data_IF_318501798565
#
_entry.id   IF_318501798565
#
_cell.length_a   1.000
_cell.length_b   1.000
_cell.length_c   1.000
_cell.angle_alpha   90.00
_cell.angle_beta   90.00
_cell.angle_gamma   90.00
#
_symmetry.space_group_name_H-M   'P 1'
#
loop_
_entity.id
_entity.type
_entity.pdbx_description
1 polymer ?
#
# COMPACT_ATOMS: atom_id res chain seq x y z
N UNK A 1 19.42 -32.81 -9.17
CA UNK A 1 19.03 -31.26 -7.94
C UNK A 1 18.18 -30.49 -8.44
N UNK A 2 17.27 -30.31 -7.65
CA UNK A 2 15.76 -29.51 -8.56
C UNK A 2 16.06 -28.14 -7.51
N UNK A 3 15.84 -27.36 -8.62
CA UNK A 3 16.72 -25.95 -8.54
C UNK A 3 15.38 -25.34 -7.25
N UNK A 4 15.99 -24.80 -6.62
CA UNK A 4 14.91 -24.51 -5.16
C UNK A 4 14.01 -23.30 -5.89
N UNK A 5 13.06 -23.57 -6.25
CA UNK A 5 11.89 -22.32 -6.55
C UNK A 5 11.96 -20.80 -5.82
N UNK A 6 12.11 -20.11 -6.61
CA UNK A 6 11.70 -18.34 -5.48
C UNK A 6 11.30 -18.59 -4.79
N UNK A 7 11.29 -18.04 -3.46
CA UNK A 7 10.57 -17.90 -2.28
C UNK A 7 9.54 -16.97 -2.79
N UNK A 8 8.18 -16.98 -2.14
CA UNK A 8 7.12 -16.46 -2.37
C UNK A 8 6.82 -15.13 -1.78
N UNK A 9 7.92 -14.47 -0.96
CA UNK A 9 7.84 -13.67 -0.60
C UNK A 9 8.65 -12.22 -1.64
N UNK A 10 9.86 -13.30 -1.92
CA UNK A 10 10.84 -12.52 -3.04
C UNK A 10 9.82 -12.37 -4.29
N UNK A 11 8.93 -13.30 -4.97
CA UNK A 11 8.09 -13.19 -5.79
C UNK A 11 6.97 -11.67 -5.86
N UNK A 12 6.32 -12.07 -4.64
CA UNK A 12 5.48 -10.75 -4.52
C UNK A 12 6.29 -9.45 -3.97
N UNK A 13 7.48 -9.25 -4.11
CA UNK A 13 8.61 -8.00 -3.73
C UNK A 13 8.54 -7.52 -5.07
N UNK A 14 9.56 -8.80 -5.98
CA UNK A 14 9.00 -8.46 -7.53
C UNK A 14 7.83 -7.86 -8.25
N UNK A 15 6.64 -8.22 -8.15
CA UNK A 15 5.15 -7.94 -8.42
C UNK A 15 5.23 -6.81 -7.96
N UNK A 16 5.35 -6.33 -6.74
CA UNK A 16 5.09 -5.21 -6.46
C UNK A 16 5.81 -3.88 -7.16
N UNK A 17 7.41 -4.59 -6.97
CA UNK A 17 8.37 -3.47 -7.81
C UNK A 17 7.70 -2.93 -9.10
N UNK A 18 7.55 -4.05 -9.93
CA UNK A 18 7.23 -4.05 -11.48
C UNK A 18 5.91 -3.14 -11.71
N UNK A 19 4.67 -3.76 -10.36
CA UNK A 19 3.85 -2.61 -10.58
C UNK A 19 4.21 -1.03 -10.38
N UNK A 20 4.85 -0.98 -9.47
CA UNK A 20 5.43 0.52 -9.31
C UNK A 20 6.26 1.19 -10.15
N UNK A 21 6.96 0.33 -11.06
CA UNK A 21 7.83 1.13 -11.93
C UNK A 21 6.59 1.15 -13.31
N UNK A 22 5.55 0.25 -13.71
CA UNK A 22 4.67 0.78 -14.35
C UNK A 22 3.69 1.66 -14.02
N UNK A 23 3.32 1.77 -13.03
CA UNK A 23 2.96 2.97 -12.46
C UNK A 23 3.27 4.32 -13.01
N UNK A 24 4.88 4.42 -12.81
CA UNK A 24 5.69 5.60 -12.80
C UNK A 24 5.59 5.41 -14.61
N UNK A 25 5.85 4.68 -15.52
CA UNK A 25 5.67 4.82 -16.47
C UNK A 25 4.14 5.19 -17.50
N UNK A 26 3.42 4.72 -17.08
CA UNK A 26 1.91 5.10 -17.07
C UNK A 26 1.56 6.46 -16.58
N UNK A 27 2.21 7.10 -15.68
CA UNK A 27 2.37 8.93 -15.15
C UNK A 27 3.12 9.69 -16.34
N UNK A 28 4.22 8.62 -16.49
CA UNK A 28 5.53 9.76 -17.43
C UNK A 28 4.84 9.73 -19.19
N UNK A 29 4.37 8.75 -19.69
CA UNK A 29 3.55 8.59 -20.49
C UNK A 29 2.50 9.80 -20.40
N UNK A 30 1.27 9.41 -19.81
CA UNK A 30 0.41 10.98 -19.71
C UNK A 30 0.85 12.16 -19.95
N UNK A 31 1.74 12.11 -18.98
CA UNK A 31 2.83 13.78 -19.11
C UNK A 31 3.09 14.19 -20.50
N UNK A 32 4.02 13.37 -21.54
CA UNK A 32 4.58 13.40 -22.39
C UNK A 32 3.20 13.37 -23.37
N UNK A 33 2.07 12.65 -23.46
CA UNK A 33 0.52 12.75 -24.03
C UNK A 33 0.09 13.95 -23.63
N UNK A 34 -0.04 14.70 -22.70
CA UNK A 34 -0.31 15.79 -22.47
C UNK A 34 0.09 17.05 -23.20
N UNK A 35 1.84 16.94 -22.65
CA UNK A 35 2.94 17.87 -23.64
C UNK A 35 2.71 17.86 -25.06
N UNK A 36 2.85 16.77 -25.84
CA UNK A 36 2.63 16.59 -27.12
C UNK A 36 1.71 17.07 -27.50
N UNK A 37 -0.08 16.99 -27.08
CA UNK A 37 -1.14 17.79 -27.19
C UNK A 37 -0.92 19.22 -26.98
N UNK A 38 -0.08 19.47 -26.03
CA UNK A 38 -0.14 21.14 -25.96
C UNK A 38 0.65 21.98 -27.39
N UNK A 39 1.66 20.91 -27.67
CA UNK A 39 2.67 21.28 -29.11
C UNK A 39 1.68 21.25 -30.41
N UNK A 40 0.85 20.15 -30.37
CA UNK A 40 0.08 20.22 -31.43
C UNK A 40 -0.96 21.41 -31.65
N UNK A 41 -1.50 21.57 -30.27
CA UNK A 41 -2.55 22.72 -30.20
C UNK A 41 -1.81 24.16 -30.58
N UNK A 42 -0.42 24.27 -29.76
CA UNK A 42 0.04 25.92 -30.17
C UNK A 42 0.20 25.92 -31.82
N UNK A 43 1.03 24.51 -32.35
CA UNK A 43 0.80 25.24 -34.06
C UNK A 43 -0.36 24.88 -34.37
N UNK A 44 -1.21 24.22 -34.66
CA UNK A 44 -2.74 24.45 -35.10
C UNK A 44 -3.59 25.71 -34.99
N UNK A 45 -3.12 25.87 -33.85
CA UNK A 45 -3.97 27.19 -33.35
C UNK A 45 -3.17 27.93 -32.34
N UNK A 46 -2.69 28.55 -33.05
CA UNK A 46 -1.40 29.69 -32.91
C UNK A 46 -2.58 31.07 -31.96
N UNK A 47 -2.15 31.51 -30.95
CA UNK A 47 -2.85 32.58 -30.47
C UNK A 47 -3.59 33.77 -31.19
N UNK A 48 -4.90 34.07 -31.09
CA UNK A 48 -5.47 35.05 -32.11
C UNK A 48 -4.81 36.38 -32.21
N UNK A 49 -4.30 37.01 -33.45
CA UNK A 49 -3.93 38.22 -33.20
C UNK A 49 -5.02 38.82 -33.79
N UNK A 50 -5.85 39.77 -33.38
CA UNK A 50 -6.48 40.70 -33.68
C UNK A 50 -6.56 41.89 -34.76
N UNK A 51 -6.49 41.97 -36.11
CA UNK A 51 -5.72 42.71 -36.71
C UNK A 51 -6.71 44.02 -36.66
N UNK A 52 -5.78 45.08 -36.69
CA UNK A 52 -6.43 46.75 -36.25
C UNK A 52 -7.58 47.09 -36.74
N UNK A 53 -7.53 46.30 -38.72
CA UNK A 53 -8.09 47.18 -40.21
C UNK A 53 -9.37 46.52 -39.90
N UNK A 54 -10.86 46.93 -40.15
CA UNK A 54 -12.06 46.65 -40.09
C UNK A 54 -11.90 45.85 -41.47
N UNK A 55 -11.29 45.83 -42.63
CA UNK A 55 -10.99 45.45 -43.62
C UNK A 55 -10.17 43.58 -43.76
N UNK A 56 -9.32 43.59 -43.09
CA UNK A 56 -8.55 42.46 -42.08
C UNK A 56 -9.43 41.24 -41.53
N UNK A 57 -10.03 42.00 -40.57
CA UNK A 57 -10.86 41.72 -39.38
C UNK A 57 -12.24 40.63 -40.01
N UNK A 58 -13.37 41.56 -40.93
CA UNK A 58 -13.75 41.17 -41.58
C UNK A 58 -13.70 39.29 -42.46
N UNK A 59 -12.53 39.49 -43.13
CA UNK A 59 -11.29 38.62 -43.79
C UNK A 59 -11.07 37.56 -42.62
N UNK A 60 -10.57 37.28 -41.72
CA UNK A 60 -10.11 36.81 -40.69
C UNK A 60 -11.43 36.09 -40.05
N UNK A 61 -13.10 36.55 -39.91
CA UNK A 61 -13.96 36.37 -39.36
C UNK A 61 -14.22 34.98 -40.53
N UNK A 62 -14.33 35.58 -41.91
CA UNK A 62 -14.71 34.70 -42.76
C UNK A 62 -13.87 33.46 -43.01
N UNK A 63 -12.77 33.73 -43.02
CA UNK A 63 -11.66 32.58 -42.93
C UNK A 63 -11.77 31.80 -41.57
N UNK A 64 -12.18 32.16 -40.13
CA UNK A 64 -12.51 31.19 -38.96
C UNK A 64 -13.44 30.76 -39.35
N UNK A 65 -14.77 30.87 -39.85
CA UNK A 65 -15.96 30.27 -40.21
C UNK A 65 -16.06 28.91 -40.93
N UNK A 66 -15.13 29.24 -42.39
CA UNK A 66 -14.91 28.20 -42.87
C UNK A 66 -13.94 27.13 -42.44
N UNK A 67 -12.98 27.63 -41.35
CA UNK A 67 -12.36 26.73 -40.97
C UNK A 67 -13.09 25.38 -39.76
N UNK A 68 -14.07 26.44 -39.43
CA UNK A 68 -14.96 25.67 -38.03
C UNK A 68 -15.54 24.88 -38.56
N UNK A 69 -16.12 24.95 -39.92
CA UNK A 69 -17.02 23.89 -40.81
C UNK A 69 -16.05 22.48 -41.13
N UNK A 70 -14.70 22.78 -41.49
CA UNK A 70 -13.61 21.72 -42.20
C UNK A 70 -13.64 20.62 -40.78
N UNK A 71 -12.97 21.73 -39.64
CA UNK A 71 -12.84 20.94 -38.69
C UNK A 71 -13.82 20.25 -37.96
N UNK A 72 -14.62 20.56 -37.89
CA UNK A 72 -15.81 20.05 -37.03
C UNK A 72 -16.36 18.74 -38.30
N UNK A 73 -16.51 18.71 -39.68
CA UNK A 73 -16.42 17.68 -40.47
C UNK A 73 -15.19 16.52 -40.09
N UNK A 74 -14.17 16.83 -39.75
CA UNK A 74 -13.08 15.82 -39.33
C UNK A 74 -12.79 15.39 -37.89
N UNK A 75 -13.83 16.34 -37.11
CA UNK A 75 -14.15 16.33 -35.56
C UNK A 75 -15.00 14.82 -35.90
N UNK A 76 -16.49 15.13 -36.75
CA UNK A 76 -17.02 13.68 -37.03
C UNK A 76 -16.56 12.70 -37.42
N UNK A 77 -15.95 12.82 -38.51
CA UNK A 77 -15.64 11.40 -38.65
C UNK A 77 -14.44 10.53 -37.92
N UNK A 78 -13.18 11.48 -37.24
CA UNK A 78 -12.73 11.15 -36.42
C UNK A 78 -13.17 10.13 -35.18
N UNK A 79 -14.69 11.29 -34.59
CA UNK A 79 -15.55 10.58 -33.28
C UNK A 79 -16.38 9.28 -34.07
N UNK A 80 -17.15 9.18 -34.93
CA UNK A 80 -17.45 7.99 -35.98
C UNK A 80 -16.64 7.06 -36.09
N UNK A 81 -15.40 6.80 -36.17
CA UNK A 81 -14.08 6.06 -36.25
C UNK A 81 -13.65 5.30 -34.97
N UNK A 82 -13.79 6.04 -34.12
CA UNK A 82 -13.44 5.67 -32.15
C UNK A 82 -14.64 5.06 -31.87
N UNK A 83 -15.98 5.56 -32.51
CA UNK A 83 -17.41 5.34 -32.02
C UNK A 83 -17.78 3.50 -32.41
N UNK A 84 -16.81 3.19 -33.84
CA UNK A 84 -16.47 1.53 -34.27
C UNK A 84 -15.58 1.23 -33.95
N UNK A 85 -14.68 1.43 -33.47
CA UNK A 85 -13.75 1.16 -32.43
C UNK A 85 -14.12 0.37 -31.22
N UNK A 86 -14.83 1.09 -30.63
CA UNK A 86 -15.13 0.88 -29.15
C UNK A 86 -15.94 -0.41 -29.35
N UNK A 87 -17.20 0.09 -30.29
CA UNK A 87 -18.42 -1.25 -30.63
C UNK A 87 -17.67 -2.57 -30.25
N UNK A 88 -16.55 -2.53 -31.51
CA UNK A 88 -15.34 -3.21 -31.96
C UNK A 88 -15.26 -4.24 -30.72
N UNK A 89 -14.38 -3.18 -29.85
CA UNK A 89 -13.81 -3.73 -28.04
C UNK A 89 -15.01 -4.32 -27.45
N UNK A 90 -16.34 -3.49 -27.40
CA UNK A 90 -17.19 -4.19 -26.56
C UNK A 90 -17.38 -5.72 -26.59
N UNK A 91 -17.74 -5.91 -28.11
CA UNK A 91 -18.18 -7.01 -28.60
C UNK A 91 -17.22 -8.27 -28.52
N UNK A 92 -15.64 -8.03 -28.97
CA UNK A 92 -14.78 -8.46 -28.58
C UNK A 92 -14.74 -9.08 -27.37
N UNK A 93 -15.34 -8.10 -25.95
CA UNK A 93 -14.84 -7.80 -24.49
C UNK A 93 -16.16 -9.14 -24.11
N UNK A 94 -17.16 -8.64 -24.72
CA UNK A 94 -18.47 -9.95 -24.22
C UNK A 94 -18.26 -11.13 -24.73
N UNK A 95 -17.70 -11.65 -25.40
CA UNK A 95 -17.01 -12.59 -26.84
C UNK A 95 -15.94 -13.43 -25.42
N UNK A 96 -14.87 -12.54 -25.36
CA UNK A 96 -13.83 -12.90 -24.18
C UNK A 96 -14.52 -13.74 -22.80
N UNK A 97 -15.41 -12.71 -22.88
CA UNK A 97 -16.66 -13.09 -21.13
C UNK A 97 -17.45 -14.37 -21.51
N UNK A 98 -18.15 -14.77 -22.52
CA UNK A 98 -18.33 -16.09 -22.67
C UNK A 98 -17.16 -17.19 -23.15
N UNK A 99 -16.61 -17.12 -23.78
CA UNK A 99 -15.42 -17.80 -24.02
C UNK A 99 -14.70 -18.30 -22.56
N UNK A 100 -14.46 -17.38 -21.80
CA UNK A 100 -14.05 -17.46 -20.31
C UNK A 100 -15.35 -17.95 -19.23
N UNK A 101 -16.44 -17.75 -19.38
CA UNK A 101 -17.68 -18.23 -18.66
C UNK A 101 -18.00 -19.83 -18.67
N UNK A 102 -17.43 -20.52 -19.51
CA UNK A 102 -17.28 -21.76 -19.29
C UNK A 102 -16.40 -22.26 -18.16
N UNK A 103 -15.15 -21.64 -17.80
CA UNK A 103 -14.46 -22.22 -16.28
C UNK A 103 -14.61 -20.68 -15.46
N UNK A 104 -14.78 -19.47 -15.61
CA UNK A 104 -15.14 -18.59 -14.47
C UNK A 104 -17.47 -18.51 -14.61
N UNK A 105 -17.59 -18.92 -13.59
CA UNK A 105 -19.09 -18.91 -13.35
C UNK A 105 -19.34 -17.27 -12.84
N UNK A 106 -19.92 -16.49 -13.52
CA UNK A 106 -19.98 -15.22 -12.92
C UNK A 106 -20.61 -14.91 -11.35
N UNK A 107 -19.82 -14.18 -10.29
CA UNK A 107 -20.24 -14.36 -9.08
C UNK A 107 -21.85 -14.11 -8.54
N UNK A 108 -22.36 -14.83 -8.11
CA UNK A 108 -24.01 -14.23 -8.14
C UNK A 108 -24.14 -12.88 -7.45
N UNK A 109 -24.86 -11.90 -8.12
CA UNK A 109 -25.03 -10.59 -7.88
C UNK A 109 -25.74 -10.56 -6.26
N UNK A 110 -24.86 -10.19 -5.51
CA UNK A 110 -25.20 -10.01 -4.02
C UNK A 110 -25.67 -8.46 -4.00
N UNK A 111 -27.01 -8.10 -3.44
CA UNK A 111 -27.19 -6.21 -3.13
C UNK A 111 -26.29 -6.36 -2.31
N UNK A 112 -25.17 -5.37 -2.73
CA UNK A 112 -24.41 -4.45 -1.81
C UNK A 112 -25.01 -3.13 -1.90
N UNK A 113 -25.18 -3.07 -0.04
CA UNK A 113 -25.62 -1.72 0.48
C UNK A 113 -24.84 -1.20 0.21
N UNK A 114 -24.39 0.27 0.98
CA UNK A 114 -23.98 1.41 0.98
C UNK A 114 -22.68 0.83 2.24
N UNK A 115 -21.55 0.76 1.74
CA UNK A 115 -20.46 0.62 3.01
C UNK A 115 -20.26 1.74 3.86
N UNK A 116 -20.69 1.20 5.18
CA UNK A 116 -19.88 1.96 6.57
C UNK A 116 -19.65 3.28 6.55
N UNK A 117 -18.26 2.82 5.57
CA UNK A 117 -17.18 3.86 5.37
C UNK A 117 -17.65 5.21 4.19
N UNK A 118 -18.63 4.11 3.37
CA UNK A 118 -18.93 5.62 2.43
C UNK A 118 -20.41 6.60 3.07
N UNK A 119 -20.85 5.97 3.75
CA UNK A 119 -22.15 6.73 4.37
C UNK A 119 -21.76 7.46 5.63
N UNK A 120 -20.41 6.95 6.56
CA UNK A 120 -19.86 7.82 7.53
C UNK A 120 -19.16 8.61 6.56
N UNK A 121 -18.31 8.60 5.42
CA UNK A 121 -17.85 10.10 5.05
C UNK A 121 -18.68 10.57 4.42
N UNK A 122 -19.95 10.63 3.92
CA UNK A 122 -21.15 11.58 3.66
C UNK A 122 -21.77 12.11 4.86
N UNK A 123 -21.83 11.54 5.83
CA UNK A 123 -22.55 11.64 7.05
C UNK A 123 -21.51 12.68 8.00
N UNK A 124 -20.61 12.74 7.77
CA UNK A 124 -19.51 13.42 8.88
C UNK A 124 -18.18 13.71 8.63
N UNK A 125 -18.03 14.07 7.09
CA UNK A 125 -17.38 14.85 5.97
C UNK A 125 -15.58 14.13 6.36
N UNK A 126 -14.68 15.33 6.88
CA UNK A 126 -13.53 15.25 6.96
C UNK A 126 -12.95 14.71 8.47
N UNK A 127 -14.30 14.92 9.17
CA UNK A 127 -14.04 15.11 10.70
C UNK A 127 -13.69 13.33 10.98
N UNK A 128 -13.82 12.19 10.76
CA UNK A 128 -13.95 10.94 11.05
C UNK A 128 -13.61 9.84 9.90
N UNK A 129 -12.25 10.52 9.61
CA UNK A 129 -11.23 9.25 8.78
C UNK A 129 -10.47 8.28 9.70
N UNK A 130 -11.52 7.59 10.41
CA UNK A 130 -11.17 6.30 10.69
C UNK A 130 -11.41 5.18 9.19
N UNK A 131 -9.48 4.94 8.68
CA UNK A 131 -9.49 3.81 7.69
C UNK A 131 -10.16 2.55 8.03
N UNK A 132 -11.01 1.82 7.69
CA UNK A 132 -11.28 0.56 8.09
C UNK A 132 -10.60 -0.38 7.42
N UNK A 133 -9.65 0.08 7.00
CA UNK A 133 -7.97 -0.95 6.85
C UNK A 133 -7.65 -1.95 7.70
N UNK A 134 -7.75 -3.38 7.19
CA UNK A 134 -7.20 -3.83 8.44
C UNK A 134 -6.19 -3.79 9.22
N UNK A 135 -5.58 -2.80 8.57
CA UNK A 135 -4.22 -2.27 8.74
C UNK A 135 -4.09 -1.01 9.92
N UNK A 136 -5.03 -0.41 9.94
CA UNK A 136 -5.45 0.73 11.38
C UNK A 136 -5.80 -0.13 12.56
N UNK A 137 -6.65 -1.01 12.81
CA UNK A 137 -6.77 -1.41 13.90
C UNK A 137 -5.77 -2.41 14.39
N UNK A 138 -4.78 -2.93 13.90
CA UNK A 138 -3.67 -3.19 14.26
C UNK A 138 -2.99 -2.47 15.32
N UNK A 139 -2.70 -3.01 16.32
CA UNK A 139 -1.94 -2.07 17.35
C UNK A 139 -0.32 -2.15 16.78
N UNK A 140 0.16 -0.88 16.26
CA UNK A 140 1.47 -0.60 16.08
C UNK A 140 2.39 -0.89 17.64
N UNK A 141 3.04 -2.21 17.37
CA UNK A 141 4.01 -2.16 18.46
C UNK A 141 4.95 -0.86 18.18
N UNK A 142 5.30 -0.03 18.81
CA UNK A 142 6.06 1.06 18.99
C UNK A 142 7.25 0.01 19.44
N UNK A 143 8.48 -0.21 18.34
CA UNK A 143 9.42 -1.10 19.23
C UNK A 143 9.69 0.34 20.03
N UNK A 144 9.76 0.33 21.18
CA UNK A 144 10.14 0.93 22.70
C UNK A 144 11.64 1.45 22.28
N UNK A 145 11.99 2.18 21.50
CA UNK A 145 13.24 2.85 22.30
C UNK A 145 12.98 3.42 23.59
N UNK A 146 13.27 2.30 24.59
CA UNK A 146 13.67 2.55 25.85
C UNK A 146 13.89 3.73 26.74
N UNK A 147 13.30 4.95 26.18
CA UNK A 147 14.36 6.21 27.21
C UNK A 147 14.22 5.74 28.64
N UNK A 148 15.17 5.03 29.00
CA UNK A 148 15.75 4.80 30.20
C UNK A 148 15.50 6.22 31.50
N UNK A 149 14.72 6.47 32.25
CA UNK A 149 15.25 7.13 33.30
C UNK A 149 14.61 6.67 34.42
N UNK A 150 15.33 5.98 35.20
CA UNK A 150 15.86 5.63 36.79
C UNK A 150 15.05 4.70 37.43
N UNK A 151 15.44 3.54 37.66
CA UNK A 151 15.82 2.79 38.78
C UNK A 151 16.82 1.28 38.33
N UNK A 152 17.96 1.42 38.75
CA UNK A 152 18.34 0.61 40.30
C UNK A 152 19.81 0.81 39.67
N UNK A 153 20.78 0.95 41.10
CA UNK A 153 22.30 1.40 40.69
C UNK A 153 23.38 0.08 40.47
N UNK A 154 24.79 0.07 40.03
CA UNK A 154 25.62 -0.62 39.53
C UNK A 154 25.86 -1.48 40.07
N UNK A 155 25.71 -2.66 39.62
CA UNK A 155 25.52 -4.48 40.10
C UNK A 155 26.89 -4.65 40.41
N UNK A 156 28.27 -3.68 40.03
CA UNK A 156 29.45 -4.02 40.88
C UNK A 156 29.58 -3.84 42.34
N UNK A 157 28.54 -2.72 42.86
CA UNK A 157 28.40 -3.05 44.35
C UNK A 157 28.37 -3.73 44.96
N UNK A 158 27.45 -4.98 45.08
CA UNK A 158 26.55 -5.92 45.55
C UNK A 158 27.96 -7.46 45.30
N UNK A 159 28.76 -7.15 44.58
CA UNK A 159 30.26 -8.28 44.58
C UNK A 159 31.45 -7.90 45.63
N UNK A 160 31.74 -6.76 45.98
CA UNK A 160 32.55 -6.59 46.70
C UNK A 160 32.06 -6.74 48.28
N UNK A 161 30.92 -6.63 48.72
CA UNK A 161 30.39 -6.46 50.04
C UNK A 161 30.84 -8.35 50.49
N UNK A 162 30.88 -9.18 49.60
CA UNK A 162 30.92 -10.80 50.01
C UNK A 162 32.47 -11.05 50.15
N UNK A 163 33.72 -10.28 49.94
CA UNK A 163 35.18 -10.48 50.31
C UNK A 163 35.54 -10.35 51.22
N UNK A 164 35.05 -10.52 52.06
CA UNK A 164 35.61 -10.29 53.61
C UNK A 164 34.77 -11.28 54.85
N UNK A 165 34.72 -12.98 54.64
CA UNK A 165 34.35 -13.71 55.60
C UNK A 165 35.93 -14.86 55.21
N UNK A 166 36.79 -14.24 55.64
CA UNK A 166 37.83 -15.01 56.06
C UNK A 166 37.65 -16.08 57.15
N UNK A 167 37.94 -17.37 57.42
CA UNK A 167 38.25 -17.38 58.79
C UNK A 167 37.68 -19.46 58.73
N UNK A 168 38.07 -20.50 58.72
CA UNK A 168 38.07 -21.91 58.49
C UNK A 168 36.98 -22.47 58.56
N UNK A 169 36.81 -23.29 57.04
CA UNK A 169 36.34 -24.74 56.92
C UNK A 169 36.90 -25.80 57.62
N UNK A 170 36.02 -26.08 58.35
CA UNK A 170 36.29 -27.96 58.91
C UNK A 170 35.50 -28.46 58.31
N UNK A 171 35.92 -29.41 57.25
CA UNK A 171 35.13 -30.80 57.08
C UNK A 171 35.56 -31.41 57.56
N UNK A 172 35.11 -32.59 58.16
CA UNK A 172 35.63 -34.21 58.68
C UNK A 172 34.42 -34.69 58.68
N UNK A 173 34.41 -35.57 57.80
CA UNK A 173 34.30 -37.36 57.76
C UNK A 173 33.51 -38.05 59.05
N UNK A 174 32.95 -39.00 58.22
CA UNK A 174 32.54 -39.98 58.47
C UNK A 174 32.76 -40.99 59.01
N UNK A 175 32.61 -41.72 60.45
CA UNK A 175 32.85 -43.33 60.24
C UNK A 175 31.88 -43.76 61.91
N UNK A 176 30.99 -44.61 61.57
CA UNK A 176 30.59 -45.86 63.15
C UNK A 176 31.07 -45.84 64.26
N UNK A 177 29.94 -46.34 64.94
CA UNK A 177 30.32 -47.21 66.08
C UNK A 177 29.50 -47.46 67.27
N UNK A 178 28.78 -47.35 67.80
CA UNK A 178 28.25 -48.16 69.23
C UNK A 178 28.53 -47.95 70.55
N UNK A 179 27.43 -48.21 71.29
CA UNK A 179 27.20 -48.87 72.54
C UNK A 179 26.86 -47.96 73.76
N UNK A 180 25.87 -49.22 74.63
CA UNK A 180 25.46 -48.56 75.88
C UNK A 180 24.11 -47.97 76.60
N UNK A 181 23.08 -48.30 76.95
CA UNK A 181 23.05 -49.06 77.90
C UNK A 181 21.78 -48.79 78.64
N UNK A 182 20.61 -49.47 78.19
CA UNK A 182 19.35 -49.84 79.52
C UNK A 182 18.45 -48.90 79.98
N UNK A 183 17.38 -48.98 79.83
CA UNK A 183 15.72 -49.65 81.14
C UNK A 183 16.26 -47.84 81.58
N UNK A 184 14.64 -47.54 81.55
CA UNK A 184 13.77 -47.31 82.92
C UNK A 184 12.55 -46.60 82.15
N UNK A 185 11.90 -47.39 82.30
CA UNK A 185 10.48 -46.88 83.27
C UNK A 185 9.77 -45.32 83.23
N UNK A 186 8.18 -45.05 83.07
CA UNK A 186 7.21 -46.02 84.19
C UNK A 186 5.85 -45.16 83.16
N UNK A 187 4.92 -45.93 82.59
CA UNK A 187 3.37 -45.71 83.23
C UNK A 187 3.06 -44.20 83.27
N UNK A 188 1.74 -43.78 82.36
CA UNK A 188 0.80 -45.20 82.43
C UNK A 188 0.10 -44.19 81.16
#
# INVERSE_FOLDING_TARGET
>A
MAEKKMSSTRRNQLKNLLLQIGEAMLEEEAQRVAEEKRKYLKQQCPTLSIPDSMQSLQELCRKLHKQIDLVDEERYDMELKVKKSNKEIDDLKSKVQDLNGKYFKKPVLKRVRMSADAMLAALLGSKHKVSMDLRANLKQVKKEQKEEEKQTGDWRKNVEDKAGMDGRKKMFETETVLQYRTSNFSEY
#
